data_IF_315234126344
#
_entry.id   IF_315234126344
#
_cell.length_a   1.000
_cell.length_b   1.000
_cell.length_c   1.000
_cell.angle_alpha   90.00
_cell.angle_beta   90.00
_cell.angle_gamma   90.00
#
_symmetry.space_group_name_H-M   'P 1'
#
loop_
_entity.id
_entity.type
_entity.pdbx_description
1 polymer ?
#
# COMPACT_ATOMS: atom_id res chain seq x y z
N UNK A 1 42.86 -36.69 3.55
CA UNK A 1 42.01 -35.47 2.83
C UNK A 1 40.64 -35.57 3.57
N UNK A 2 40.28 -34.69 4.74
CA UNK A 2 39.18 -34.92 5.37
C UNK A 2 38.24 -33.85 4.52
N UNK A 3 36.82 -34.51 5.20
CA UNK A 3 36.15 -33.65 5.01
C UNK A 3 34.51 -34.57 4.62
N UNK A 4 34.09 -35.02 6.31
CA UNK A 4 32.43 -35.11 6.54
C UNK A 4 31.94 -34.11 6.60
N UNK A 5 30.73 -34.29 5.96
CA UNK A 5 29.27 -33.61 7.33
C UNK A 5 28.09 -33.66 5.64
N UNK A 6 27.22 -34.27 6.31
CA UNK A 6 25.59 -34.37 6.61
C UNK A 6 24.83 -34.42 5.40
N UNK A 7 23.77 -35.65 5.97
CA UNK A 7 22.20 -35.36 4.92
C UNK A 7 21.18 -34.23 5.75
N UNK A 8 20.24 -34.51 4.88
CA UNK A 8 18.79 -34.23 5.24
C UNK A 8 18.47 -32.47 5.36
N UNK A 9 17.00 -32.64 4.30
CA UNK A 9 16.06 -31.50 4.82
C UNK A 9 15.23 -31.21 3.84
N UNK A 10 13.60 -32.10 3.92
CA UNK A 10 12.76 -32.11 3.01
C UNK A 10 11.68 -31.19 3.85
N UNK A 11 11.29 -29.95 3.54
CA UNK A 11 9.27 -29.59 3.85
C UNK A 11 9.80 -28.16 2.77
N UNK A 12 8.60 -28.08 2.72
CA UNK A 12 7.12 -27.80 2.94
C UNK A 12 6.89 -26.82 2.94
N UNK A 13 6.30 -25.75 2.52
CA UNK A 13 5.19 -25.06 3.10
C UNK A 13 5.32 -23.17 3.27
N UNK A 14 5.51 -22.07 2.86
CA UNK A 14 5.13 -20.86 3.64
C UNK A 14 3.76 -20.48 2.48
N UNK A 15 2.87 -20.31 2.53
CA UNK A 15 1.61 -19.80 3.75
C UNK A 15 1.60 -18.57 4.08
N UNK A 16 0.10 -17.80 2.95
CA UNK A 16 -0.16 -16.52 3.79
C UNK A 16 0.28 -15.42 4.61
N UNK A 17 0.67 -14.24 4.84
CA UNK A 17 0.96 -13.70 5.25
C UNK A 17 0.49 -12.07 4.91
N UNK A 18 -0.63 -12.26 5.04
CA UNK A 18 -1.74 -10.76 5.38
C UNK A 18 -2.75 -11.15 6.47
N UNK A 19 -2.45 -11.92 7.26
CA UNK A 19 -3.27 -11.59 8.32
C UNK A 19 -1.97 -11.66 9.90
N UNK A 20 -2.05 -10.15 10.36
CA UNK A 20 -2.21 -9.92 11.78
C UNK A 20 -2.38 -8.39 12.22
N UNK A 21 -3.39 -8.55 13.03
CA UNK A 21 -3.68 -7.70 13.83
C UNK A 21 -2.45 -6.67 14.53
N UNK A 22 -2.62 -5.40 14.29
CA UNK A 22 -2.08 -4.32 14.71
C UNK A 22 -2.72 -3.24 15.09
N UNK A 23 -3.61 -3.36 16.62
CA UNK A 23 -4.09 -2.15 17.49
C UNK A 23 -3.49 -1.08 17.73
N UNK A 24 -2.50 -0.41 16.92
CA UNK A 24 -2.06 0.46 17.60
C UNK A 24 -2.84 2.21 18.19
N UNK A 25 -2.94 2.57 18.91
CA UNK A 25 -3.52 3.44 19.43
C UNK A 25 -3.18 4.76 19.27
N UNK A 26 -3.80 5.72 18.32
CA UNK A 26 -3.11 7.25 18.64
C UNK A 26 -4.44 7.62 19.38
N UNK A 27 -3.73 8.21 20.65
CA UNK A 27 -4.66 9.53 21.15
C UNK A 27 -4.43 10.39 20.87
N UNK A 28 -5.66 11.23 21.02
CA UNK A 28 -5.49 12.95 20.61
C UNK A 28 -6.47 13.00 19.86
N UNK A 29 -7.69 13.11 19.71
CA UNK A 29 -8.79 14.16 19.80
C UNK A 29 -10.31 14.06 19.41
N UNK A 30 -10.84 14.41 20.81
CA UNK A 30 -12.14 14.62 20.45
C UNK A 30 -12.97 15.77 19.77
N UNK A 31 -13.53 15.20 18.88
CA UNK A 31 -14.61 15.83 18.32
C UNK A 31 -16.06 14.99 17.75
N UNK A 32 -17.42 15.33 17.75
CA UNK A 32 -18.24 14.50 17.98
C UNK A 32 -19.00 14.11 16.87
N UNK A 33 -19.89 13.18 16.75
CA UNK A 33 -20.42 12.09 16.23
C UNK A 33 -21.70 12.48 14.79
N UNK A 34 -20.86 11.80 13.72
CA UNK A 34 -21.51 11.92 12.47
C UNK A 34 -21.69 10.50 11.66
N UNK A 35 -21.42 9.56 11.49
CA UNK A 35 -20.92 8.68 10.74
C UNK A 35 -21.93 7.87 9.87
N UNK A 36 -22.00 8.03 8.63
CA UNK A 36 -22.59 7.37 7.66
C UNK A 36 -22.51 5.29 7.89
N UNK A 37 -23.19 4.86 7.83
CA UNK A 37 -23.46 3.21 8.09
C UNK A 37 -22.93 2.88 6.67
N UNK A 38 -21.45 2.63 7.01
CA UNK A 38 -20.74 2.02 5.31
C UNK A 38 -19.28 2.45 5.83
N UNK A 39 -18.34 2.90 6.72
CA UNK A 39 -17.69 2.82 7.22
C UNK A 39 -16.61 1.43 7.35
N UNK A 40 -15.53 1.39 5.85
CA UNK A 40 -14.42 0.62 6.08
C UNK A 40 -13.46 1.78 6.43
N UNK A 41 -12.54 1.44 7.95
CA UNK A 41 -11.57 2.05 8.54
C UNK A 41 -10.24 1.60 8.02
N UNK A 42 -10.43 0.87 6.96
CA UNK A 42 -8.67 0.43 6.33
C UNK A 42 -8.00 0.86 5.09
N UNK A 43 -9.18 1.81 4.19
CA UNK A 43 -7.98 2.95 3.36
C UNK A 43 -6.95 2.90 3.73
N UNK A 44 -6.64 4.67 4.40
CA UNK A 44 -5.32 4.74 4.71
C UNK A 44 -4.25 4.24 4.87
N UNK A 45 -4.15 3.15 5.39
CA UNK A 45 -3.10 2.52 5.55
C UNK A 45 -2.54 1.79 4.61
N UNK A 46 -3.90 1.30 3.18
CA UNK A 46 -3.25 0.82 2.15
C UNK A 46 -3.23 1.80 0.91
N UNK A 47 -3.76 2.72 0.89
CA UNK A 47 -3.07 3.90 -0.05
C UNK A 47 -1.75 4.73 0.68
N UNK A 48 -1.42 4.58 1.59
CA UNK A 48 0.00 5.16 2.14
C UNK A 48 1.25 3.66 2.38
N UNK A 49 0.40 2.75 1.78
CA UNK A 49 1.09 1.08 1.68
C UNK A 49 1.50 1.50 -0.04
N UNK A 50 0.64 1.65 -0.94
CA UNK A 50 1.02 1.75 -1.98
C UNK A 50 1.57 3.02 -2.69
N UNK A 51 1.67 3.76 -2.16
CA UNK A 51 2.81 4.86 -2.29
C UNK A 51 3.62 4.65 -1.72
N UNK A 52 3.91 4.46 -0.71
CA UNK A 52 5.95 3.28 -0.54
C UNK A 52 5.79 2.58 -1.55
N UNK A 53 5.15 1.70 -1.90
CA UNK A 53 5.94 0.83 -2.80
C UNK A 53 6.19 0.67 -4.28
N UNK A 54 5.16 2.32 -4.76
CA UNK A 54 5.68 2.70 -6.10
C UNK A 54 6.97 4.07 -5.68
N UNK A 55 7.35 4.16 -4.27
CA UNK A 55 8.63 4.66 -4.30
C UNK A 55 9.54 3.88 -4.23
N UNK A 56 9.28 2.49 -3.70
CA UNK A 56 10.59 1.90 -3.26
C UNK A 56 10.73 0.37 -4.41
N UNK A 57 9.70 0.42 -4.69
CA UNK A 57 9.28 -1.16 -6.01
C UNK A 57 9.41 -0.64 -7.48
N UNK A 58 10.49 -0.46 -8.00
CA UNK A 58 10.52 -0.04 -9.69
C UNK A 58 9.99 -0.89 -10.14
N UNK A 59 9.49 -2.59 -10.24
CA UNK A 59 8.86 -3.15 -11.17
C UNK A 59 7.34 -2.88 -10.85
N UNK A 60 7.33 -2.76 -9.35
CA UNK A 60 5.82 -2.20 -9.27
C UNK A 60 5.32 -0.99 -10.02
N UNK A 61 6.61 0.07 -10.21
CA UNK A 61 6.11 1.16 -10.77
C UNK A 61 5.88 1.11 -11.91
N UNK A 62 6.67 0.67 -12.46
CA UNK A 62 7.03 -0.05 -14.19
C UNK A 62 5.13 -0.61 -14.45
N UNK A 63 5.05 -1.48 -13.61
CA UNK A 63 3.55 -1.96 -13.94
C UNK A 63 2.61 -1.08 -13.80
N UNK A 64 2.75 -0.17 -12.75
CA UNK A 64 1.86 0.56 -12.73
C UNK A 64 1.46 2.11 -13.62
N UNK A 65 2.81 2.52 -14.43
CA UNK A 65 2.96 3.27 -15.66
C UNK A 65 1.91 2.86 -16.40
N UNK A 66 2.73 1.13 -16.97
CA UNK A 66 1.78 1.06 -17.71
C UNK A 66 0.64 0.68 -17.76
N UNK A 67 0.07 0.35 -16.88
CA UNK A 67 -1.37 -0.02 -16.22
C UNK A 67 -1.75 0.29 -14.98
N UNK A 68 -2.04 1.90 -14.70
CA UNK A 68 -2.14 1.86 -13.01
C UNK A 68 -3.37 1.22 -12.47
N UNK A 69 -4.61 0.81 -13.04
CA UNK A 69 -5.56 0.15 -12.65
C UNK A 69 -5.80 -1.16 -12.40
N UNK A 70 -5.07 -1.92 -13.38
CA UNK A 70 -4.66 -3.13 -13.07
C UNK A 70 -3.69 -3.34 -11.64
N UNK A 71 -2.72 -2.44 -11.72
CA UNK A 71 -1.86 -2.07 -10.74
C UNK A 71 -2.39 -2.24 -9.47
N UNK A 72 -3.49 -1.55 -9.25
CA UNK A 72 -4.07 -1.17 -8.03
C UNK A 72 -5.33 -2.00 -7.71
N UNK A 73 -5.60 -3.16 -8.50
CA UNK A 73 -7.42 -3.52 -8.78
C UNK A 73 -7.21 -4.82 -6.99
N UNK A 74 -5.57 -5.25 -6.85
CA UNK A 74 -5.81 -5.81 -6.05
C UNK A 74 -5.80 -5.33 -4.40
N UNK A 75 -5.59 -4.00 -4.38
CA UNK A 75 -5.40 -3.25 -3.12
C UNK A 75 -6.84 -3.09 -2.78
N UNK A 76 -6.98 -2.76 -1.42
CA UNK A 76 -7.92 -2.51 -0.66
C UNK A 76 -8.40 -1.18 -0.81
N UNK A 77 -8.93 -0.17 -1.71
CA UNK A 77 -8.86 0.93 -2.24
C UNK A 77 -10.51 1.22 -1.82
N UNK A 78 -10.93 2.08 -2.20
CA UNK A 78 -12.08 2.76 -2.10
C UNK A 78 -12.38 3.09 -3.69
N UNK A 79 -13.19 3.31 -3.71
CA UNK A 79 -13.72 3.93 -5.55
C UNK A 79 -12.97 4.96 -6.22
N UNK A 80 -12.95 6.00 -5.11
CA UNK A 80 -12.49 7.23 -4.80
C UNK A 80 -10.70 7.51 -4.74
N UNK A 81 -9.95 6.61 -3.70
CA UNK A 81 -9.05 6.27 -3.71
C UNK A 81 -8.55 5.54 -5.01
N UNK A 82 -9.03 4.82 -5.72
CA UNK A 82 -8.26 3.95 -6.64
C UNK A 82 -8.53 5.28 -8.42
N UNK A 83 -9.67 5.83 -8.50
CA UNK A 83 -9.56 6.80 -8.93
C UNK A 83 -8.24 7.82 -9.27
N UNK A 84 -8.08 8.61 -7.68
CA UNK A 84 -6.90 9.15 -7.21
C UNK A 84 -5.69 8.45 -8.21
N UNK A 85 -5.51 7.34 -7.94
CA UNK A 85 -4.30 6.47 -8.64
C UNK A 85 -4.18 6.77 -9.82
N UNK A 86 -5.15 6.44 -10.46
CA UNK A 86 -5.74 5.90 -11.97
C UNK A 86 -5.37 7.06 -12.53
N UNK A 87 -5.90 8.37 -12.19
CA UNK A 87 -5.79 9.68 -12.85
C UNK A 87 -4.35 10.17 -11.92
N UNK A 88 -3.62 9.72 -11.66
CA UNK A 88 -2.13 9.77 -10.62
C UNK A 88 -2.63 11.42 -10.43
N UNK A 89 -3.51 12.35 -9.30
CA UNK A 89 -4.25 13.19 -8.87
C UNK A 89 -3.19 13.60 -7.87
N UNK A 90 -2.18 13.97 -7.54
CA UNK A 90 -1.36 14.44 -6.38
C UNK A 90 -2.40 15.09 -5.07
N UNK A 91 -3.07 16.21 -5.50
CA UNK A 91 -3.80 17.18 -4.60
C UNK A 91 -4.94 15.80 -3.68
N UNK A 92 -5.80 15.03 -4.66
CA UNK A 92 -7.07 14.25 -4.42
C UNK A 92 -6.07 13.01 -3.73
N UNK A 93 -5.28 12.54 -3.70
CA UNK A 93 -4.19 11.54 -2.85
C UNK A 93 -3.65 11.79 -1.67
N UNK A 94 -4.08 13.64 -1.34
CA UNK A 94 -3.45 14.23 -0.15
C UNK A 94 -4.97 14.26 0.32
N UNK A 95 -5.77 15.04 0.00
CA UNK A 95 -7.03 14.73 0.66
C UNK A 95 -7.63 13.25 1.35
N UNK A 96 -7.39 12.23 0.43
CA UNK A 96 -7.81 10.84 0.95
C UNK A 96 -7.11 10.72 1.67
N UNK A 97 -6.10 11.39 2.51
CA UNK A 97 -4.93 11.15 3.67
C UNK A 97 -3.98 10.05 3.00
N UNK A 98 -3.42 10.37 2.12
CA UNK A 98 -2.10 9.81 1.34
C UNK A 98 -0.48 11.14 1.69
N UNK A 99 0.01 10.53 2.04
CA UNK A 99 1.50 11.53 2.14
C UNK A 99 2.00 12.33 1.18
N UNK A 100 1.65 13.20 1.22
CA UNK A 100 2.29 14.36 0.15
C UNK A 100 3.57 13.94 -0.20
N UNK A 101 4.65 13.94 1.11
CA UNK A 101 6.26 13.85 0.50
C UNK A 101 6.11 12.48 0.04
N UNK A 102 5.39 11.35 0.03
CA UNK A 102 5.87 10.13 -0.83
C UNK A 102 5.03 10.64 -1.76
N UNK A 103 4.01 11.26 -2.20
CA UNK A 103 3.50 11.50 -3.52
C UNK A 103 4.16 12.56 -4.55
N UNK A 104 5.07 13.55 -3.96
CA UNK A 104 6.03 14.19 -4.58
C UNK A 104 7.62 13.48 -4.65
N UNK A 105 7.76 12.42 -4.06
CA UNK A 105 8.73 11.98 -4.14
C UNK A 105 9.00 10.52 -4.98
N UNK A 106 7.63 10.34 -5.23
CA UNK A 106 7.97 8.98 -6.35
C UNK A 106 8.78 9.58 -7.51
N UNK A 107 9.90 8.66 -8.33
CA UNK A 107 10.72 9.19 -9.56
C UNK A 107 9.82 8.55 -10.70
N UNK A 108 9.57 9.48 -11.75
CA UNK A 108 8.95 9.25 -12.85
C UNK A 108 7.81 9.46 -12.73
N UNK A 109 7.11 10.13 -11.58
CA UNK A 109 5.32 10.06 -11.55
C UNK A 109 5.51 11.62 -11.10
N UNK A 110 6.24 12.16 -10.83
CA UNK A 110 6.20 13.92 -10.66
C UNK A 110 6.25 14.76 -11.23
N UNK A 111 6.22 14.61 -12.52
CA UNK A 111 6.42 15.73 -13.34
C UNK A 111 5.40 15.74 -14.67
N UNK A 112 4.45 16.01 -14.77
CA UNK A 112 4.32 16.37 -15.85
C UNK A 112 4.02 18.38 -15.96
#
# INVERSE_FOLDING_TARGET
>A
MDGAARRRGSRAGARALLRRDGAHRSRGARVAPGRPPGGARVSRYDLNVLLYRLKKDRAFRERFRSDPAAAVRAADLTDEEREAFVRWDPRRLNELGGSLHLVLSIPDLGAH
#
